data_IF_790653858092
#
_entry.id   IF_790653858092
#
_cell.length_a   1.000
_cell.length_b   1.000
_cell.length_c   1.000
_cell.angle_alpha   90.00
_cell.angle_beta   90.00
_cell.angle_gamma   90.00
#
_symmetry.space_group_name_H-M   'P 1'
#
loop_
_entity.id
_entity.type
_entity.pdbx_description
1 polymer ?
#
# COMPACT_ATOMS: atom_id res chain seq x y z
N UNK A 1 -14.95 -31.40 -2.81
CA UNK A 1 -14.38 -32.24 -4.72
C UNK A 1 -14.66 -31.54 -5.61
N UNK A 2 -15.69 -30.99 -5.57
CA UNK A 2 -15.66 -30.78 -7.12
C UNK A 2 -15.24 -29.19 -7.34
N UNK A 3 -15.22 -28.27 -6.44
CA UNK A 3 -14.54 -27.01 -6.27
C UNK A 3 -13.37 -27.21 -6.00
N UNK A 4 -12.90 -27.88 -5.60
CA UNK A 4 -11.03 -28.17 -5.81
C UNK A 4 -10.72 -28.11 -6.70
N UNK A 5 -11.66 -29.19 -7.59
CA UNK A 5 -11.14 -29.55 -8.56
C UNK A 5 -11.36 -28.16 -10.12
N UNK A 6 -12.03 -27.47 -9.56
CA UNK A 6 -12.40 -26.15 -10.43
C UNK A 6 -11.27 -25.37 -9.87
N UNK A 7 -10.76 -25.05 -8.87
CA UNK A 7 -9.74 -24.16 -8.10
C UNK A 7 -8.63 -24.31 -8.76
N UNK A 8 -8.30 -25.62 -9.19
CA UNK A 8 -7.35 -25.86 -9.85
C UNK A 8 -6.80 -25.71 -10.86
N UNK A 9 -7.70 -26.29 -11.90
CA UNK A 9 -7.62 -26.22 -13.19
C UNK A 9 -7.61 -24.52 -13.98
N UNK A 10 -8.68 -23.50 -13.00
CA UNK A 10 -8.59 -22.11 -13.07
C UNK A 10 -6.91 -21.91 -13.00
N UNK A 11 -6.47 -22.72 -11.80
CA UNK A 11 -5.19 -21.68 -11.60
C UNK A 11 -4.00 -22.47 -13.18
N UNK A 12 -3.96 -23.75 -12.95
CA UNK A 12 -3.09 -24.20 -14.30
C UNK A 12 -3.17 -23.00 -15.23
N UNK A 13 -4.81 -23.22 -16.01
CA UNK A 13 -5.14 -22.01 -17.16
C UNK A 13 -4.33 -20.96 -16.86
N UNK A 14 -4.59 -20.30 -16.33
CA UNK A 14 -3.89 -18.63 -15.65
C UNK A 14 -2.37 -19.10 -15.40
N UNK A 15 -1.26 -20.32 -15.26
CA UNK A 15 -0.29 -20.40 -15.16
C UNK A 15 0.24 -20.57 -16.59
N UNK A 16 -0.44 -21.25 -17.52
CA UNK A 16 -0.48 -21.39 -18.79
C UNK A 16 -0.46 -20.23 -20.01
N UNK A 17 -1.89 -19.50 -19.80
CA UNK A 17 -1.79 -18.14 -19.98
C UNK A 17 -0.87 -17.06 -19.85
N UNK A 18 -0.19 -17.24 -18.51
CA UNK A 18 0.92 -16.55 -17.94
C UNK A 18 2.22 -16.74 -19.40
N UNK A 19 2.49 -18.48 -19.15
CA UNK A 19 3.90 -18.90 -19.54
C UNK A 19 3.81 -18.45 -21.57
N UNK A 20 2.34 -17.45 -22.12
CA UNK A 20 1.87 -18.07 -23.29
C UNK A 20 1.97 -16.19 -23.68
N UNK A 21 2.19 -15.99 -22.34
CA UNK A 21 2.14 -14.27 -22.74
C UNK A 21 0.31 -14.00 -22.94
N UNK A 22 -0.56 -14.65 -22.96
CA UNK A 22 -1.92 -13.99 -22.94
C UNK A 22 -2.49 -13.72 -22.39
N UNK A 23 -2.49 -12.36 -22.05
CA UNK A 23 -3.22 -11.69 -20.97
C UNK A 23 -4.95 -11.49 -20.89
N UNK A 24 -4.99 -11.65 -22.28
CA UNK A 24 -6.84 -11.41 -22.57
C UNK A 24 -7.30 -13.11 -22.05
N UNK A 25 -6.38 -14.26 -22.29
CA UNK A 25 -6.70 -15.24 -21.66
C UNK A 25 -6.71 -15.65 -20.38
N UNK A 26 -5.63 -14.87 -19.74
CA UNK A 26 -5.52 -14.96 -18.34
C UNK A 26 -6.52 -13.44 -17.21
N UNK A 27 -6.91 -12.86 -18.41
CA UNK A 27 -8.22 -12.13 -17.15
C UNK A 27 -9.40 -12.57 -17.45
N UNK A 28 -9.81 -13.22 -18.66
CA UNK A 28 -11.32 -13.89 -18.80
C UNK A 28 -11.25 -14.97 -17.81
N UNK A 29 -10.17 -15.69 -17.19
CA UNK A 29 -10.33 -16.41 -15.99
C UNK A 29 -11.26 -16.11 -14.84
N UNK A 30 -11.38 -14.41 -14.60
CA UNK A 30 -11.83 -14.20 -13.51
C UNK A 30 -13.28 -13.71 -14.02
N UNK A 31 -13.81 -13.45 -13.31
CA UNK A 31 -15.69 -12.91 -12.98
C UNK A 31 -15.45 -11.40 -13.33
N UNK A 32 -16.25 -10.88 -13.28
CA UNK A 32 -16.33 -9.36 -13.20
C UNK A 32 -16.68 -8.92 -11.53
N UNK A 33 -16.90 -9.61 -11.14
CA UNK A 33 -16.82 -9.87 -9.29
C UNK A 33 -15.49 -9.88 -8.74
N UNK A 34 -15.01 -10.99 -9.21
CA UNK A 34 -13.41 -11.30 -8.87
C UNK A 34 -13.05 -9.94 -9.11
N UNK A 35 -12.71 -9.66 -10.45
CA UNK A 35 -12.09 -8.21 -10.50
C UNK A 35 -12.12 -7.04 -10.01
N UNK A 36 -13.17 -7.06 -9.37
CA UNK A 36 -13.48 -6.16 -7.87
C UNK A 36 -12.79 -6.19 -6.59
N UNK A 37 -12.27 -6.92 -6.49
CA UNK A 37 -11.41 -7.64 -5.25
C UNK A 37 -10.12 -6.83 -5.58
N UNK A 38 -9.47 -5.95 -4.61
CA UNK A 38 -8.31 -5.36 -4.79
C UNK A 38 -7.12 -5.93 -5.02
N UNK A 39 -6.83 -7.76 -3.97
CA UNK A 39 -5.84 -7.88 -4.69
C UNK A 39 -5.42 -8.46 -6.24
N UNK A 40 -6.78 -8.82 -6.60
CA UNK A 40 -7.13 -9.60 -7.47
C UNK A 40 -6.59 -8.26 -8.70
N UNK A 41 -7.59 -7.24 -8.53
CA UNK A 41 -7.38 -5.92 -9.66
C UNK A 41 -5.60 -5.60 -9.86
N UNK A 42 -5.23 -5.59 -8.72
CA UNK A 42 -3.84 -5.34 -8.34
C UNK A 42 -2.60 -6.72 -9.44
N UNK A 43 -3.04 -7.23 -9.10
CA UNK A 43 -2.48 -8.66 -9.92
C UNK A 43 -2.46 -8.33 -11.37
N UNK A 44 -3.76 -8.31 -11.91
CA UNK A 44 -4.00 -8.43 -12.92
C UNK A 44 -3.92 -6.42 -13.70
N UNK A 45 -3.75 -5.88 -13.08
CA UNK A 45 -2.92 -4.89 -13.50
C UNK A 45 -1.35 -4.36 -13.36
N UNK A 46 -1.17 -5.39 -12.74
CA UNK A 46 0.41 -5.59 -13.03
C UNK A 46 1.06 -6.35 -14.03
N UNK A 47 0.19 -7.36 -14.39
CA UNK A 47 -0.02 -7.65 -15.65
C UNK A 47 -0.27 -6.66 -16.93
N UNK A 48 -1.42 -5.91 -17.05
CA UNK A 48 -0.97 -5.07 -18.08
C UNK A 48 -0.42 -4.23 -18.41
N UNK A 49 -0.02 -3.71 -17.11
CA UNK A 49 1.09 -2.84 -16.95
C UNK A 49 2.80 -3.21 -17.14
N UNK A 50 2.95 -4.61 -17.12
CA UNK A 50 3.90 -5.34 -17.89
C UNK A 50 4.02 -5.47 -19.65
N UNK A 51 3.24 -5.37 -20.52
CA UNK A 51 2.57 -5.01 -21.19
C UNK A 51 2.29 -4.00 -21.77
N UNK A 52 2.70 -2.70 -21.30
CA UNK A 52 2.48 -1.06 -21.58
C UNK A 52 0.84 -0.78 -21.72
N UNK A 53 0.16 -1.35 -20.70
CA UNK A 53 -1.47 -1.06 -21.15
C UNK A 53 -1.79 -0.40 -20.06
N UNK A 54 -0.84 0.68 -19.49
CA UNK A 54 -1.00 1.65 -17.84
C UNK A 54 -2.28 1.86 -17.96
N UNK A 55 -3.27 2.49 -19.09
CA UNK A 55 -4.38 2.76 -19.25
C UNK A 55 -5.38 1.85 -18.60
N UNK A 56 -5.53 0.79 -19.34
CA UNK A 56 -6.75 -0.40 -19.27
C UNK A 56 -6.47 -0.44 -17.70
N UNK A 57 -5.29 -0.73 -17.32
CA UNK A 57 -4.60 -1.03 -15.80
C UNK A 57 -5.35 -0.52 -14.69
N UNK A 58 -5.52 1.05 -15.24
CA UNK A 58 -5.93 1.88 -14.13
C UNK A 58 -7.82 1.98 -14.22
N UNK A 59 -8.40 2.05 -15.36
CA UNK A 59 -9.72 1.99 -15.67
C UNK A 59 -9.81 0.66 -14.84
N UNK A 60 -9.31 -0.84 -14.90
CA UNK A 60 -9.44 -1.70 -13.99
C UNK A 60 -9.42 -1.52 -12.54
N UNK A 61 -8.18 -0.84 -11.92
CA UNK A 61 -8.39 -0.68 -10.73
C UNK A 61 -9.27 0.40 -10.13
N UNK A 62 -9.28 1.25 -10.78
CA UNK A 62 -10.67 2.30 -10.41
C UNK A 62 -12.11 1.62 -10.48
N UNK A 63 -12.38 0.63 -10.84
CA UNK A 63 -13.64 -0.29 -10.20
C UNK A 63 -13.80 -1.02 -9.37
N UNK A 64 -12.89 -1.02 -8.72
CA UNK A 64 -12.33 -1.97 -7.53
C UNK A 64 -13.17 -1.53 -6.20
N UNK A 65 -13.70 -2.45 -5.43
CA UNK A 65 -14.62 -2.23 -4.09
C UNK A 65 -13.79 -2.04 -2.98
N UNK A 66 -13.08 -1.06 -2.83
CA UNK A 66 -11.90 -0.54 -1.71
C UNK A 66 -12.74 -0.65 -0.53
N UNK A 67 -13.18 -1.75 0.45
CA UNK A 67 -13.41 -1.70 2.02
C UNK A 67 -12.89 -0.66 2.91
N UNK A 68 -13.49 0.80 3.30
CA UNK A 68 -12.73 1.47 3.81
C UNK A 68 -12.28 1.16 4.96
N UNK A 69 -12.45 0.24 5.79
CA UNK A 69 -12.29 -1.01 6.95
C UNK A 69 -11.10 -1.70 6.88
N UNK A 70 -11.05 -1.64 5.89
CA UNK A 70 -9.29 -2.26 5.35
C UNK A 70 -8.45 -1.11 5.37
N UNK A 71 -7.96 -0.69 5.83
CA UNK A 71 -6.51 0.00 5.42
C UNK A 71 -5.85 -0.35 4.80
N UNK A 72 -5.16 -1.59 4.66
CA UNK A 72 -4.10 -2.03 3.88
C UNK A 72 -4.73 -2.73 2.47
N UNK A 73 -4.44 -2.37 1.30
CA UNK A 73 -4.85 -2.54 0.22
C UNK A 73 -3.64 -2.31 -0.53
N UNK A 74 -2.33 -2.34 0.27
CA UNK A 74 -0.52 -2.37 0.20
C UNK A 74 -0.38 -2.50 -1.74
N UNK A 75 -0.93 -3.96 -2.19
CA UNK A 75 -0.81 -4.39 -3.40
C UNK A 75 -0.96 -3.71 -4.40
N UNK A 76 -2.76 -3.19 -4.36
CA UNK A 76 -3.50 -2.39 -4.89
C UNK A 76 -2.89 -1.13 -5.37
N UNK A 77 -2.75 0.08 -4.10
CA UNK A 77 -1.83 1.37 -3.91
C UNK A 77 -0.40 1.21 -4.66
N UNK A 78 0.39 -0.11 -4.50
CA UNK A 78 1.26 -0.37 -5.18
C UNK A 78 0.93 -0.23 -7.02
N UNK A 79 0.02 -0.51 -7.10
CA UNK A 79 -0.28 -1.31 -8.93
C UNK A 79 -0.67 -0.03 -9.50
N UNK A 80 -1.82 1.43 -8.37
CA UNK A 80 -2.34 2.18 -8.77
C UNK A 80 -1.34 3.56 -8.99
N UNK A 81 -0.35 3.61 -8.20
CA UNK A 81 1.23 4.41 -8.33
C UNK A 81 1.98 3.72 -9.42
N UNK A 82 2.16 2.86 -9.59
CA UNK A 82 2.85 2.33 -10.85
C UNK A 82 1.80 2.37 -11.89
N UNK A 83 0.66 2.40 -12.51
CA UNK A 83 -0.36 2.91 -13.36
C UNK A 83 0.13 4.38 -13.27
N UNK A 84 -0.16 5.12 -12.36
CA UNK A 84 -0.24 6.65 -12.51
C UNK A 84 1.29 7.08 -12.99
N UNK A 85 2.77 6.61 -12.91
CA UNK A 85 3.95 6.90 -12.99
C UNK A 85 4.20 6.96 -14.64
N UNK A 86 3.64 4.72 -15.32
CA UNK A 86 3.73 4.49 -16.49
C UNK A 86 2.65 5.88 -17.77
N UNK A 87 1.89 5.94 -17.30
CA UNK A 87 0.95 7.01 -17.85
C UNK A 87 1.48 8.94 -17.54
N UNK A 88 2.68 9.04 -16.86
CA UNK A 88 3.53 10.30 -16.61
C UNK A 88 2.89 11.02 -15.56
N UNK A 89 2.12 10.68 -14.97
CA UNK A 89 0.73 11.45 -14.18
C UNK A 89 1.96 11.66 -12.50
N UNK A 90 3.03 12.04 -12.51
CA UNK A 90 3.90 11.84 -11.59
C UNK A 90 3.38 12.71 -10.21
N UNK A 91 2.94 13.64 -10.33
CA UNK A 91 2.69 14.84 -8.92
C UNK A 91 1.26 13.68 -8.40
N UNK A 92 0.43 13.32 -9.24
CA UNK A 92 -0.93 12.24 -8.57
C UNK A 92 -0.06 10.82 -7.75
N UNK A 93 0.74 10.24 -8.60
CA UNK A 93 1.54 9.68 -7.90
C UNK A 93 2.05 9.90 -6.90
N UNK A 94 2.64 10.69 -5.95
CA UNK A 94 2.75 11.43 -5.18
C UNK A 94 2.27 11.77 -4.06
N UNK A 95 0.99 12.46 -4.56
CA UNK A 95 -0.23 12.50 -4.02
C UNK A 95 -0.48 10.81 -3.36
N UNK A 96 -0.49 10.28 -3.75
CA UNK A 96 -1.23 8.97 -3.13
C UNK A 96 -0.13 8.32 -2.25
N UNK A 97 0.89 8.48 -2.73
CA UNK A 97 2.44 7.91 -1.60
C UNK A 97 1.95 8.33 -0.40
N UNK A 98 1.71 9.84 0.34
CA UNK A 98 1.58 10.38 0.81
C UNK A 98 0.53 10.23 1.67
N UNK A 99 -1.07 9.96 0.82
CA UNK A 99 -2.08 9.75 1.63
C UNK A 99 -2.03 8.11 1.74
N UNK A 100 -1.11 7.19 1.44
CA UNK A 100 -1.27 6.10 2.04
C UNK A 100 0.13 5.84 3.22
N UNK A 101 0.95 6.85 3.01
CA UNK A 101 1.63 6.97 4.60
C UNK A 101 0.60 7.85 5.40
N UNK A 102 0.15 8.95 5.38
CA UNK A 102 -0.95 9.20 6.14
C UNK A 102 -1.95 8.56 6.64
N UNK A 103 -2.24 7.30 6.50
CA UNK A 103 -3.42 6.27 6.79
C UNK A 103 -2.79 5.29 7.08
N UNK A 104 -1.48 5.06 6.99
CA UNK A 104 -0.59 3.86 7.89
C UNK A 104 0.44 4.35 8.70
N UNK A 105 0.75 5.08 8.66
CA UNK A 105 2.12 5.48 9.40
C UNK A 105 3.24 4.47 8.62
N UNK A 106 3.26 4.13 7.83
CA UNK A 106 4.44 3.37 7.14
C UNK A 106 5.80 4.31 7.03
N UNK A 107 6.71 3.60 7.86
CA UNK A 107 7.88 4.28 7.33
C UNK A 107 8.38 3.76 5.61
N UNK A 108 8.10 2.90 5.57
CA UNK A 108 8.10 2.54 4.11
C UNK A 108 7.72 3.52 3.45
N UNK A 109 6.30 3.62 3.45
CA UNK A 109 6.10 4.42 2.70
C UNK A 109 6.39 5.70 2.32
N UNK A 110 6.51 5.96 3.52
CA UNK A 110 7.02 7.70 3.59
C UNK A 110 8.43 7.53 3.38
N UNK A 111 9.75 6.49 3.42
CA UNK A 111 10.85 6.58 2.42
C UNK A 111 10.55 6.25 0.94
N UNK A 112 9.33 5.92 0.40
CA UNK A 112 9.40 5.82 -0.80
C UNK A 112 8.95 7.07 -1.70
N UNK A 113 7.94 7.78 -0.77
CA UNK A 113 7.69 9.45 -0.91
C UNK A 113 8.71 10.60 -1.05
N UNK A 114 9.98 10.33 0.19
CA UNK A 114 10.56 11.40 -0.03
C UNK A 114 11.95 11.22 -1.16
N UNK A 115 12.11 9.75 -1.23
CA UNK A 115 13.17 9.91 -2.84
C UNK A 115 12.77 10.48 -3.76
N UNK A 116 10.86 10.74 -4.05
CA UNK A 116 10.43 11.30 -5.76
C UNK A 116 10.93 13.11 -5.38
N UNK A 117 10.95 13.65 -4.10
CA UNK A 117 10.69 14.93 -3.75
C UNK A 117 12.21 15.47 -4.23
N UNK A 118 12.06 16.86 -4.75
CA UNK A 118 13.76 17.84 -4.78
C UNK A 118 13.96 17.97 -3.57
N UNK A 119 15.68 17.72 -4.23
CA UNK A 119 16.37 18.24 -2.82
C UNK A 119 16.21 19.78 -2.06
N UNK A 120 15.53 19.64 -0.81
CA UNK A 120 15.46 19.93 0.30
C UNK A 120 13.41 20.13 0.76
N UNK A 121 13.28 19.62 -0.12
CA UNK A 121 11.60 19.21 0.25
C UNK A 121 11.58 18.15 1.10
N UNK A 122 12.10 17.32 0.46
CA UNK A 122 11.94 15.81 1.55
C UNK A 122 12.34 16.29 3.32
N UNK A 123 13.05 16.90 3.51
CA UNK A 123 13.04 17.85 4.97
C UNK A 123 12.03 18.45 5.33
N UNK A 124 11.01 18.82 5.07
CA UNK A 124 9.52 20.06 5.22
C UNK A 124 8.90 18.55 5.40
N UNK A 125 8.71 17.52 4.51
CA UNK A 125 7.51 16.63 4.62
C UNK A 125 8.17 15.35 5.19
N UNK A 126 9.63 15.44 5.71
CA UNK A 126 9.75 14.36 6.96
C UNK A 126 9.06 15.20 8.79
N UNK A 127 9.65 16.38 8.59
CA UNK A 127 8.82 17.31 9.51
C UNK A 127 7.07 17.38 9.32
N UNK A 128 6.47 17.06 8.63
CA UNK A 128 5.21 17.27 8.51
C UNK A 128 4.76 15.64 8.87
N UNK A 129 5.50 14.62 8.22
CA UNK A 129 5.38 13.11 8.77
C UNK A 129 5.62 12.90 9.99
N UNK A 130 6.68 13.57 10.74
CA UNK A 130 6.77 13.34 12.61
C UNK A 130 5.42 14.18 12.80
N UNK A 131 5.26 14.88 12.92
CA UNK A 131 3.89 15.92 13.07
C UNK A 131 2.46 15.43 12.88
N UNK A 132 2.19 14.64 11.69
CA UNK A 132 0.93 13.50 11.43
C UNK A 132 1.44 12.28 12.72
N UNK A 133 2.82 12.24 12.98
CA UNK A 133 2.63 10.87 13.54
C UNK A 133 2.25 10.63 15.42
N UNK A 134 3.45 12.45 15.81
CA UNK A 134 2.60 12.81 17.06
C UNK A 134 1.48 12.97 17.28
N UNK A 135 0.50 12.86 16.25
CA UNK A 135 -0.85 13.26 16.79
C UNK A 135 -1.70 11.95 16.26
N UNK A 136 -0.66 11.03 15.88
CA UNK A 136 -1.48 9.38 15.55
C UNK A 136 -2.68 9.44 16.46
N UNK A 137 -3.96 8.76 16.16
CA UNK A 137 -5.13 8.48 16.58
C UNK A 137 -5.15 7.31 17.66
N UNK A 138 -3.52 6.44 17.41
CA UNK A 138 -3.64 5.26 18.51
C UNK A 138 -1.91 5.99 18.87
N UNK A 139 -1.64 5.58 19.69
CA UNK A 139 -0.36 5.82 20.82
C UNK A 139 0.47 5.06 19.64
N UNK A 140 0.18 3.58 20.01
CA UNK A 140 0.99 2.71 19.51
C UNK A 140 1.68 2.87 17.91
N UNK A 141 0.38 3.18 17.09
CA UNK A 141 1.10 3.12 15.75
C UNK A 141 1.82 4.33 15.78
N UNK A 142 1.89 5.61 16.24
CA UNK A 142 3.00 6.65 16.15
C UNK A 142 4.35 6.38 16.71
N UNK A 143 4.14 5.48 17.84
CA UNK A 143 5.48 4.67 18.59
C UNK A 143 5.98 4.01 17.58
N UNK A 144 5.33 2.74 17.04
CA UNK A 144 6.00 1.84 15.85
C UNK A 144 6.43 2.59 14.66
N UNK A 145 5.84 3.38 14.01
CA UNK A 145 6.54 4.79 13.16
C UNK A 145 7.60 5.05 13.86
N UNK A 146 7.87 5.85 14.95
CA UNK A 146 9.26 6.41 15.60
C UNK A 146 10.41 5.47 15.69
N UNK A 147 10.03 4.15 16.02
CA UNK A 147 11.02 3.11 16.28
C UNK A 147 11.29 2.80 14.76
N UNK A 148 10.67 2.31 13.78
CA UNK A 148 11.29 2.19 12.55
C UNK A 148 11.61 3.52 11.61
N UNK A 149 11.60 4.67 12.02
CA UNK A 149 11.88 5.99 11.25
C UNK A 149 13.17 5.84 12.30
N UNK A 150 13.61 5.36 13.36
CA UNK A 150 14.66 5.63 14.31
C UNK A 150 14.67 7.57 14.85
N UNK A 151 13.60 7.53 14.99
CA UNK A 151 13.72 8.82 16.23
C UNK A 151 13.42 9.05 17.51
N UNK A 152 14.13 7.92 18.45
CA UNK A 152 14.10 7.86 19.73
C UNK A 152 13.52 8.71 20.58
N UNK A 153 14.08 10.37 20.12
CA UNK A 153 13.63 11.68 20.76
C UNK A 153 12.05 11.99 20.58
N UNK A 154 11.49 11.86 19.74
CA UNK A 154 10.21 11.85 19.18
C UNK A 154 9.00 10.86 19.77
N UNK A 155 9.63 9.33 19.72
CA UNK A 155 9.37 8.61 20.66
C UNK A 155 9.11 8.94 21.75
N UNK A 156 10.20 8.96 22.46
CA UNK A 156 9.84 9.79 24.35
C UNK A 156 9.26 10.37 24.35
N UNK A 157 9.19 11.90 23.93
CA UNK A 157 8.68 12.74 23.88
C UNK A 157 6.75 12.23 23.33
N UNK A 158 6.79 11.42 22.57
CA UNK A 158 5.18 11.20 22.52
C UNK A 158 4.48 10.10 23.76
N UNK A 159 5.66 9.36 24.15
CA UNK A 159 5.40 8.36 25.13
C UNK A 159 4.92 9.45 26.81
N UNK A 160 6.03 10.65 27.09
CA UNK A 160 6.00 11.49 28.39
C UNK A 160 4.25 11.94 28.16
N UNK A 161 3.99 12.67 26.62
CA UNK A 161 2.90 13.38 26.73
C UNK A 161 1.53 12.45 26.94
N UNK A 162 1.44 11.82 26.75
CA UNK A 162 0.64 10.92 26.50
C UNK A 162 0.88 9.27 27.22
N UNK A 163 1.51 9.34 28.28
CA UNK A 163 1.74 8.30 29.32
C UNK A 163 0.43 7.68 29.62
N UNK A 164 -0.41 8.40 30.08
CA UNK A 164 -2.08 7.88 30.23
C UNK A 164 -2.89 6.81 29.30
N UNK A 165 -2.34 6.99 28.44
CA UNK A 165 -3.10 5.72 27.40
C UNK A 165 -2.19 4.21 26.82
N UNK A 166 -0.77 4.51 27.59
CA UNK A 166 -0.10 2.91 27.93
C UNK A 166 -0.94 2.53 28.90
N UNK A 167 -1.24 1.40 28.32
CA UNK A 167 -2.12 0.14 28.79
C UNK A 167 -1.17 -1.04 28.90
N UNK A 168 -1.26 -2.00 29.54
CA UNK A 168 -0.41 -3.22 29.82
C UNK A 168 0.24 -4.10 28.60
N UNK A 169 -0.77 -3.64 27.28
CA UNK A 169 -0.49 -3.98 25.85
C UNK A 169 0.60 -3.29 25.41
N UNK A 170 0.91 -2.25 25.22
CA UNK A 170 1.72 -0.80 25.00
C UNK A 170 3.22 -1.47 25.23
N UNK A 171 3.46 -2.23 26.68
CA UNK A 171 4.97 -2.39 27.04
C UNK A 171 5.35 -3.54 25.88
N UNK A 172 5.00 -4.49 25.03
CA UNK A 172 5.88 -5.15 24.15
C UNK A 172 6.70 -4.59 23.02
N UNK A 173 5.97 -3.40 22.74
CA UNK A 173 6.52 -2.27 21.84
C UNK A 173 7.59 -1.61 22.83
N UNK A 174 7.87 -1.31 23.83
CA UNK A 174 8.99 -0.40 24.44
C UNK A 174 10.10 -1.23 24.72
N UNK A 175 10.10 -2.50 24.63
CA UNK A 175 11.11 -3.72 25.18
C UNK A 175 11.62 -4.32 23.76
N UNK A 176 12.54 -3.12 23.15
CA UNK A 176 13.56 -3.98 22.22
C UNK A 176 14.15 -4.88 22.49
N UNK A 177 13.99 -6.20 21.69
CA UNK A 177 14.87 -7.51 22.19
C UNK A 177 16.16 -7.24 22.45
#
# INVERSE_FOLDING_TARGET
HRDQKQRMVKRCLQEIAAAEGDTAGYIAQYSDQDLRVPGIAAEVAQLLLSQGDASAALDLLATTDLDTQERLHEAWDTAYINCLIALGRLDEAQDHRWSCFCETLSATRLREHLKQLPDFDDIEAEDQAKAIAMQASRLESGLTFFLEWPDLGCAAELVKTRANELDGAAYHILTPL
#
